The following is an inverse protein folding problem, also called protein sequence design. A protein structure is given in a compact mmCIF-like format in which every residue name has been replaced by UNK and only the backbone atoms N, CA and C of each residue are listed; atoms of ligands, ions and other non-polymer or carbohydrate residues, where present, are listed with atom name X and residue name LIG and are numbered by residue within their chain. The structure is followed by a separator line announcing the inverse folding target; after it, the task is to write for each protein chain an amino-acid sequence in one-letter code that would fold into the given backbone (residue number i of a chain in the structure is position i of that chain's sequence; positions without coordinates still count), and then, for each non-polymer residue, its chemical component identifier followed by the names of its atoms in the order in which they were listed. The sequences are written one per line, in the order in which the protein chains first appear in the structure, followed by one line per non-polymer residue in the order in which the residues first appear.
data_IF_768728062079
#
_entry.id   IF_768728062079
#
_cell.length_a   1.000
_cell.length_b   1.000
_cell.length_c   1.000
_cell.angle_alpha   90.00
_cell.angle_beta   90.00
_cell.angle_gamma   90.00
#
_symmetry.space_group_name_H-M   'P 1'
#
loop_
_entity.id
_entity.type
_entity.pdbx_description
1 polymer ?
#
# COMPACT_ATOMS: atom_id res chain seq x y z
N UNK A 1 -21.63 77.47 -9.15
CA UNK A 1 -21.47 76.40 -10.04
C UNK A 1 -20.43 75.61 -10.37
N UNK A 2 -19.72 74.99 -10.11
CA UNK A 2 -19.31 73.61 -10.30
C UNK A 2 -19.15 72.23 -8.95
N UNK A 3 -20.03 71.36 -9.74
CA UNK A 3 -20.58 70.19 -9.24
C UNK A 3 -19.18 69.20 -8.82
N UNK A 4 -18.55 69.10 -7.49
CA UNK A 4 -17.47 68.01 -7.00
C UNK A 4 -18.17 66.93 -8.14
N UNK A 5 -17.63 65.82 -8.90
CA UNK A 5 -18.07 64.45 -9.53
C UNK A 5 -17.99 63.75 -8.36
N UNK A 6 -18.37 62.61 -8.22
CA UNK A 6 -18.25 61.41 -7.15
C UNK A 6 -17.38 60.42 -7.62
N UNK A 7 -16.08 60.61 -7.73
CA UNK A 7 -14.82 59.62 -7.94
C UNK A 7 -14.93 58.40 -7.22
N UNK A 8 -15.93 57.70 -6.02
CA UNK A 8 -16.08 56.65 -5.70
C UNK A 8 -17.41 55.81 -6.27
N UNK A 9 -18.36 56.18 -7.13
CA UNK A 9 -19.10 55.73 -7.87
C UNK A 9 -18.19 54.97 -9.64
N UNK A 10 -17.36 55.63 -9.88
CA UNK A 10 -16.91 55.64 -11.04
C UNK A 10 -15.76 54.18 -10.83
N UNK A 11 -15.01 53.85 -9.51
CA UNK A 11 -14.80 52.55 -9.38
C UNK A 11 -15.75 51.40 -9.07
N UNK A 12 -16.86 51.59 -8.31
CA UNK A 12 -17.79 50.56 -8.25
C UNK A 12 -18.04 49.54 -9.72
N UNK A 13 -18.32 50.85 -10.93
CA UNK A 13 -18.85 50.38 -12.06
C UNK A 13 -17.91 49.33 -12.57
N UNK A 14 -16.14 49.94 -12.58
CA UNK A 14 -15.31 49.18 -12.60
C UNK A 14 -15.14 47.81 -12.49
N UNK A 15 -15.02 47.84 -11.16
CA UNK A 15 -14.95 46.47 -10.75
C UNK A 15 -16.46 45.33 -10.92
N UNK A 16 -16.90 45.49 -11.31
CA UNK A 16 -18.35 45.33 -11.75
C UNK A 16 -18.75 44.75 -13.02
N UNK A 17 -17.70 45.84 -13.85
CA UNK A 17 -17.52 45.09 -15.53
C UNK A 17 -16.23 43.74 -15.37
N UNK A 18 -15.43 44.01 -14.49
CA UNK A 18 -14.30 43.05 -14.62
C UNK A 18 -14.55 41.88 -14.19
N UNK A 19 -15.63 41.89 -12.71
CA UNK A 19 -16.45 40.41 -12.72
C UNK A 19 -17.26 39.55 -13.25
N UNK A 20 -17.76 40.55 -14.27
CA UNK A 20 -18.77 40.12 -15.03
C UNK A 20 -18.06 39.36 -16.66
N UNK A 21 -16.74 39.97 -16.36
CA UNK A 21 -15.88 38.66 -17.74
C UNK A 21 -14.76 38.19 -16.89
N UNK A 22 -14.73 37.62 -15.95
CA UNK A 22 -14.24 36.01 -15.15
C UNK A 22 -15.31 34.59 -15.97
N UNK A 23 -14.77 34.17 -17.17
CA UNK A 23 -14.94 33.20 -17.72
C UNK A 23 -14.89 32.12 -17.14
N UNK A 24 -16.03 31.43 -16.67
CA UNK A 24 -15.58 30.15 -15.81
C UNK A 24 -14.77 29.54 -16.53
N UNK A 25 -13.33 29.28 -15.93
CA UNK A 25 -12.45 28.73 -16.11
C UNK A 25 -12.32 27.47 -15.77
N UNK A 26 -12.71 26.38 -16.46
CA UNK A 26 -12.99 25.26 -16.15
C UNK A 26 -11.37 24.61 -15.99
N UNK A 27 -10.64 25.06 -15.29
CA UNK A 27 -9.43 24.43 -15.11
C UNK A 27 -9.39 22.64 -14.85
N UNK A 28 -9.24 22.25 -15.56
CA UNK A 28 -9.31 20.48 -15.78
C UNK A 28 -7.82 20.26 -15.71
N UNK A 29 -7.74 20.08 -13.78
CA UNK A 29 -6.60 19.46 -13.29
C UNK A 29 -6.46 17.89 -14.08
N UNK A 30 -5.64 17.47 -15.04
CA UNK A 30 -5.06 16.56 -15.22
C UNK A 30 -4.50 15.87 -13.98
N UNK A 31 -5.09 14.76 -13.48
CA UNK A 31 -4.77 14.25 -12.33
C UNK A 31 -3.25 12.98 -12.71
N UNK A 32 -2.62 13.00 -12.10
CA UNK A 32 -1.30 11.93 -12.66
C UNK A 32 -2.00 10.70 -12.15
N UNK A 33 -2.24 9.79 -12.97
CA UNK A 33 -2.79 8.64 -12.34
C UNK A 33 -1.36 7.58 -12.25
N UNK A 34 -2.07 7.33 -10.76
CA UNK A 34 -0.73 6.41 -10.22
C UNK A 34 -0.71 5.00 -10.79
N UNK A 35 0.57 4.48 -10.65
CA UNK A 35 0.66 2.28 -10.87
C UNK A 35 -0.08 2.13 -9.83
N UNK A 36 -0.21 2.65 -8.44
CA UNK A 36 -1.17 1.63 -7.59
C UNK A 36 -2.34 1.58 -7.72
N UNK A 37 -3.20 3.10 -8.54
CA UNK A 37 -4.07 3.16 -8.98
C UNK A 37 -4.44 1.96 -9.88
N UNK A 38 -3.53 1.62 -11.19
CA UNK A 38 -3.94 1.04 -11.76
C UNK A 38 -3.82 -0.83 -11.54
N UNK A 39 -2.80 -0.57 -10.81
CA UNK A 39 -2.93 -2.08 -9.93
C UNK A 39 -3.91 -2.58 -9.09
N UNK A 40 -4.95 -1.48 -8.59
CA UNK A 40 -6.12 -1.90 -7.97
C UNK A 40 -7.56 -1.48 -8.73
N UNK A 41 -7.64 -1.60 -9.86
CA UNK A 41 -8.38 -1.45 -10.51
C UNK A 41 -8.76 -2.19 -11.79
N UNK A 42 -7.42 -2.93 -11.87
CA UNK A 42 -7.69 -4.63 -12.66
C UNK A 42 -8.24 -5.25 -11.64
N UNK A 43 -8.91 -6.74 -11.64
CA UNK A 43 -8.74 -7.97 -11.75
C UNK A 43 -7.42 -8.31 -12.09
N UNK A 44 -7.26 -8.30 -13.15
CA UNK A 44 -5.43 -9.27 -13.86
C UNK A 44 -4.62 -8.18 -13.80
N UNK A 45 -3.68 -8.81 -13.73
CA UNK A 45 -2.31 -8.51 -14.55
C UNK A 45 -1.63 -9.75 -15.22
N UNK A 46 -1.62 -10.00 -16.18
CA UNK A 46 -0.58 -11.15 -17.10
C UNK A 46 0.79 -10.33 -17.64
N UNK A 47 1.64 -11.45 -17.70
CA UNK A 47 3.10 -10.71 -18.48
C UNK A 47 2.82 -12.43 -19.81
N UNK A 48 3.19 -11.39 -20.74
CA UNK A 48 3.00 -12.39 -21.93
C UNK A 48 4.58 -12.04 -23.07
N UNK A 49 3.87 -12.23 -24.46
CA UNK A 49 5.36 -12.59 -25.04
C UNK A 49 4.11 -12.40 -26.39
N UNK A 50 4.61 -11.29 -27.11
CA UNK A 50 4.23 -11.39 -29.01
C UNK A 50 4.74 -12.71 -29.39
N UNK A 51 3.95 -13.45 -30.04
CA UNK A 51 4.10 -14.46 -30.77
C UNK A 51 4.01 -14.28 -32.27
N UNK A 52 2.92 -13.06 -32.82
CA UNK A 52 2.24 -13.10 -34.34
C UNK A 52 2.39 -11.48 -34.39
N UNK A 53 2.53 -11.02 -35.12
CA UNK A 53 2.37 -9.67 -35.62
C UNK A 53 2.15 -9.47 -37.28
N UNK A 54 0.76 -9.20 -37.62
CA UNK A 54 0.71 -9.46 -39.05
C UNK A 54 0.53 -8.04 -39.11
N UNK A 55 1.34 -7.24 -39.97
CA UNK A 55 0.95 -5.66 -40.42
C UNK A 55 0.43 -5.57 -41.20
N UNK A 56 -0.25 -6.87 -42.65
CA UNK A 56 -1.62 -6.20 -43.18
C UNK A 56 -2.50 -6.11 -43.00
N UNK A 57 -3.24 -7.04 -41.71
CA UNK A 57 -4.18 -7.12 -41.15
C UNK A 57 -4.42 -6.23 -39.97
N UNK A 58 -3.21 -6.01 -39.15
CA UNK A 58 -3.10 -4.98 -38.49
C UNK A 58 -3.79 -5.73 -37.19
N UNK A 59 -2.95 -7.27 -36.70
CA UNK A 59 -2.89 -8.02 -35.91
C UNK A 59 -1.89 -8.46 -35.33
N UNK A 60 -2.36 -8.69 -33.60
CA UNK A 60 -1.25 -9.40 -33.09
C UNK A 60 -1.70 -10.31 -32.04
N UNK A 61 -0.69 -11.49 -32.20
CA UNK A 61 -1.04 -12.08 -30.62
C UNK A 61 -0.12 -12.19 -29.53
N UNK A 62 -0.46 -12.10 -28.63
CA UNK A 62 0.51 -12.15 -27.24
C UNK A 62 -0.09 -13.96 -27.04
N UNK A 63 1.00 -14.28 -26.19
CA UNK A 63 0.53 -15.75 -25.28
C UNK A 63 1.22 -15.07 -23.79
N UNK A 64 -0.36 -15.76 -23.36
CA UNK A 64 0.12 -15.40 -22.04
C UNK A 64 1.12 -16.46 -21.27
N UNK A 65 2.00 -15.98 -20.28
CA UNK A 65 3.34 -16.96 -20.01
C UNK A 65 3.37 -16.67 -18.50
N UNK A 66 2.48 -15.51 -17.99
CA UNK A 66 2.31 -15.26 -16.14
C UNK A 66 0.97 -14.75 -15.94
N UNK A 67 -0.05 -15.28 -14.49
CA UNK A 67 -0.54 -14.19 -13.98
C UNK A 67 0.40 -13.94 -12.77
N UNK A 68 0.13 -12.31 -12.56
CA UNK A 68 1.17 -11.89 -11.95
C UNK A 68 -0.09 -11.43 -10.95
N UNK A 69 -1.24 -11.34 -11.30
CA UNK A 69 -2.35 -10.57 -10.64
C UNK A 69 -3.34 -11.57 -11.31
N UNK A 70 -4.19 -12.02 -10.30
CA UNK A 70 -5.31 -12.80 -10.16
C UNK A 70 -4.85 -13.97 -10.98
N UNK A 71 -6.10 -14.94 -11.82
CA UNK A 71 -6.10 -16.00 -12.41
C UNK A 71 -6.75 -15.26 -13.91
N UNK A 72 -5.95 -15.74 -15.09
CA UNK A 72 -6.49 -15.45 -16.28
C UNK A 72 -7.01 -17.16 -16.84
N UNK A 73 -8.06 -16.85 -17.45
CA UNK A 73 -8.23 -17.73 -18.43
C UNK A 73 -8.02 -17.76 -20.24
N UNK A 74 -7.28 -17.21 -20.20
CA UNK A 74 -5.89 -17.18 -21.76
C UNK A 74 -4.91 -17.29 -21.58
N UNK A 75 -4.73 -18.57 -22.72
CA UNK A 75 -3.60 -18.74 -22.85
C UNK A 75 -3.09 -18.20 -24.11
N UNK A 76 -3.70 -16.81 -24.62
CA UNK A 76 -3.46 -15.76 -25.92
C UNK A 76 -4.36 -15.09 -26.00
N UNK A 77 -3.80 -13.68 -26.02
CA UNK A 77 -4.52 -12.91 -25.97
C UNK A 77 -4.67 -12.24 -27.71
N UNK A 78 -5.56 -12.09 -28.57
CA UNK A 78 -5.76 -11.65 -29.65
C UNK A 78 -6.52 -10.16 -29.60
N UNK A 79 -5.52 -9.38 -30.36
CA UNK A 79 -5.52 -7.93 -30.31
C UNK A 79 -5.78 -7.58 -31.66
N UNK A 80 -6.91 -6.99 -32.25
CA UNK A 80 -7.25 -6.17 -33.59
C UNK A 80 -7.05 -5.06 -33.31
N UNK A 81 -6.02 -4.50 -34.17
CA UNK A 81 -5.00 -3.08 -34.38
C UNK A 81 -6.14 -2.57 -35.02
N UNK A 82 -6.53 -3.08 -36.41
CA UNK A 82 -7.21 -2.29 -37.59
C UNK A 82 -8.17 -1.44 -36.96
N UNK A 83 -9.20 -1.54 -35.72
CA UNK A 83 -9.94 -0.65 -35.83
C UNK A 83 -9.88 0.48 -34.19
N UNK A 84 -8.56 0.85 -33.93
CA UNK A 84 -7.98 1.67 -33.35
C UNK A 84 -8.59 3.20 -33.77
N UNK A 85 -8.51 4.17 -33.24
CA UNK A 85 -8.44 5.65 -33.42
C UNK A 85 -7.35 6.13 -34.02
N UNK A 86 -7.41 7.27 -34.92
CA UNK A 86 -6.54 8.13 -35.38
C UNK A 86 -6.74 9.18 -34.95
N UNK A 87 -6.05 9.86 -33.95
CA UNK A 87 -5.60 11.40 -33.23
C UNK A 87 -4.10 11.95 -33.76
N UNK A 88 -4.41 12.72 -35.14
CA UNK A 88 -3.38 13.50 -35.17
C UNK A 88 -2.17 12.54 -35.00
N UNK A 89 -0.83 13.24 -34.83
CA UNK A 89 0.41 12.37 -34.36
C UNK A 89 0.10 11.40 -32.70
N UNK A 90 -0.79 11.95 -32.32
CA UNK A 90 -0.48 10.76 -31.08
C UNK A 90 -0.87 9.31 -31.27
N UNK A 91 -2.29 9.23 -31.66
CA UNK A 91 -2.33 7.27 -31.98
C UNK A 91 -2.98 7.43 -33.30
N UNK A 92 -2.25 6.08 -34.00
CA UNK A 92 -2.92 5.47 -35.35
C UNK A 92 -2.42 3.65 -34.79
N UNK A 93 -3.48 3.26 -35.83
CA UNK A 93 -2.76 1.18 -35.84
C UNK A 93 -1.58 1.39 -36.08
N UNK A 94 -1.41 2.17 -37.07
CA UNK A 94 0.39 2.33 -37.97
C UNK A 94 1.10 2.61 -37.29
N UNK A 95 0.86 3.53 -36.01
CA UNK A 95 2.08 3.62 -34.91
C UNK A 95 2.01 2.93 -34.16
N UNK A 96 0.89 2.56 -34.10
CA UNK A 96 1.17 1.56 -32.76
C UNK A 96 1.80 -0.05 -33.38
N UNK A 97 1.42 -0.60 -34.63
CA UNK A 97 2.17 -1.41 -34.94
C UNK A 97 3.67 -1.61 -34.95
N UNK A 98 3.88 -0.09 -35.61
CA UNK A 98 5.52 0.33 -35.36
C UNK A 98 5.82 -0.86 -34.00
N UNK A 99 5.56 -0.34 -33.39
CA UNK A 99 6.04 -0.68 -31.88
C UNK A 99 6.04 -1.91 -31.79
N UNK A 100 5.04 -3.07 -32.39
CA UNK A 100 5.27 -4.30 -32.17
C UNK A 100 6.30 -5.09 -32.58
N UNK A 101 7.27 -5.99 -32.16
CA UNK A 101 7.59 -7.34 -32.87
C UNK A 101 7.56 -8.52 -32.31
N UNK A 102 7.40 -9.08 -32.87
CA UNK A 102 7.57 -10.92 -32.35
C UNK A 102 8.83 -11.16 -31.51
N UNK A 103 8.33 -11.63 -29.90
CA UNK A 103 9.67 -12.16 -29.11
C UNK A 103 9.59 -10.79 -28.00
N UNK A 104 9.00 -9.37 -28.21
CA UNK A 104 8.76 -8.40 -27.12
C UNK A 104 7.87 -8.96 -26.21
N UNK A 105 7.86 -8.81 -24.92
CA UNK A 105 7.24 -8.63 -24.04
C UNK A 105 5.98 -7.57 -23.96
N UNK A 106 5.01 -8.75 -23.32
CA UNK A 106 3.53 -7.68 -22.99
C UNK A 106 3.25 -7.31 -21.65
N UNK A 107 2.91 -6.47 -20.91
CA UNK A 107 2.32 -6.38 -19.97
C UNK A 107 0.77 -6.18 -19.77
N UNK A 108 -0.29 -6.90 -19.44
CA UNK A 108 -1.44 -6.76 -19.43
C UNK A 108 -2.10 -6.53 -18.15
N UNK A 109 -2.92 -5.35 -18.02
CA UNK A 109 -3.59 -5.07 -17.15
C UNK A 109 -4.91 -4.66 -17.86
N UNK A 110 -6.19 -5.92 -17.07
CA UNK A 110 -7.50 -5.70 -17.66
C UNK A 110 -8.08 -6.49 -16.21
N UNK A 111 -9.35 -5.34 -16.30
CA UNK A 111 -10.42 -5.46 -15.35
C UNK A 111 -12.20 -5.95 -16.34
N UNK A 112 -12.02 -7.26 -15.63
CA UNK A 112 -13.56 -7.96 -15.85
C UNK A 112 -14.50 -7.29 -15.41
N UNK A 113 -15.68 -6.89 -15.97
CA UNK A 113 -17.01 -6.24 -15.69
C UNK A 113 -18.23 -6.56 -16.47
N UNK A 114 -19.63 -7.01 -15.72
CA UNK A 114 -20.42 -7.04 -16.70
C UNK A 114 -20.17 -7.84 -18.47
N UNK A 115 -19.44 -8.90 -18.37
CA UNK A 115 -19.22 -9.94 -19.46
C UNK A 115 -18.08 -8.94 -20.60
N UNK A 116 -17.75 -8.14 -20.44
CA UNK A 116 -16.99 -7.49 -21.09
C UNK A 116 -15.42 -7.00 -19.91
N UNK A 117 -14.44 -7.30 -20.62
CA UNK A 117 -13.23 -6.45 -20.49
C UNK A 117 -12.36 -4.91 -21.07
N UNK A 118 -11.37 -4.47 -20.20
CA UNK A 118 -11.26 -2.90 -20.49
C UNK A 118 -9.87 -3.69 -19.94
N UNK A 119 -8.46 -3.39 -20.79
CA UNK A 119 -7.34 -3.28 -20.27
C UNK A 119 -6.55 -2.79 -21.29
N UNK A 120 -5.43 -2.06 -20.46
CA UNK A 120 -4.54 -1.18 -20.65
C UNK A 120 -3.25 -2.04 -20.93
N UNK A 121 -2.52 -1.95 -21.62
CA UNK A 121 -0.97 -2.98 -22.08
C UNK A 121 0.08 -1.96 -22.06
N UNK A 122 1.41 -2.68 -21.96
CA UNK A 122 2.40 -1.76 -22.04
C UNK A 122 3.40 -3.21 -22.66
N UNK A 123 3.95 -2.50 -23.99
CA UNK A 123 4.92 -2.98 -24.71
C UNK A 123 6.21 -2.52 -25.40
N UNK A 124 6.80 -2.65 -25.27
CA UNK A 124 8.51 -1.55 -25.88
C UNK A 124 8.44 -0.28 -25.79
N UNK A 125 8.21 0.14 -24.33
CA UNK A 125 8.00 1.90 -23.91
C UNK A 125 6.66 2.45 -24.39
N UNK A 126 5.75 1.30 -24.71
CA UNK A 126 4.34 2.20 -25.32
C UNK A 126 3.15 1.70 -24.75
N UNK A 127 2.60 2.66 -23.98
CA UNK A 127 1.13 2.43 -23.43
C UNK A 127 -0.06 2.05 -24.37
N UNK A 128 -1.27 1.02 -24.37
CA UNK A 128 -1.89 0.90 -25.41
C UNK A 128 -3.23 0.65 -24.18
N UNK A 129 -4.27 0.96 -24.78
CA UNK A 129 -5.73 0.32 -24.41
C UNK A 129 -6.44 -0.38 -25.51
N UNK A 130 -6.85 -1.41 -24.84
CA UNK A 130 -7.82 -2.55 -25.78
C UNK A 130 -9.18 -2.97 -24.34
N UNK A 131 -10.34 -3.26 -25.59
CA UNK A 131 -11.48 -3.97 -24.74
C UNK A 131 -11.98 -4.78 -25.34
N UNK A 132 -13.27 -5.54 -25.02
CA UNK A 132 -13.78 -6.46 -25.77
C UNK A 132 -15.30 -6.58 -25.11
N UNK A 133 -16.33 -6.64 -25.69
CA UNK A 133 -17.33 -6.89 -25.19
C UNK A 133 -18.22 -8.44 -24.81
N UNK A 134 -16.95 -9.55 -25.13
CA UNK A 134 -17.07 -10.90 -24.75
C UNK A 134 -15.94 -11.34 -23.87
N UNK A 135 -15.80 -10.57 -23.21
CA UNK A 135 -14.66 -11.06 -21.79
C UNK A 135 -14.45 -12.54 -21.28
N UNK A 136 -15.15 -13.54 -21.48
CA UNK A 136 -15.58 -14.78 -21.14
C UNK A 136 -15.18 -15.83 -22.11
N UNK A 137 -14.99 -15.12 -23.33
CA UNK A 137 -14.40 -16.01 -24.62
C UNK A 137 -13.14 -15.90 -24.81
N UNK A 138 -12.06 -16.86 -24.73
CA UNK A 138 -11.18 -16.70 -25.07
C UNK A 138 -10.36 -17.24 -25.95
N UNK A 139 -11.27 -16.98 -27.18
CA UNK A 139 -10.77 -17.01 -28.65
C UNK A 139 -10.94 -15.19 -28.87
N UNK A 140 -11.79 -14.56 -28.16
CA UNK A 140 -11.99 -13.14 -28.84
C UNK A 140 -11.33 -12.51 -29.29
N UNK A 141 -11.52 -11.61 -30.04
CA UNK A 141 -10.63 -10.63 -30.76
C UNK A 141 -10.72 -9.37 -30.11
N UNK A 142 -9.75 -8.93 -29.25
CA UNK A 142 -9.70 -7.36 -28.39
C UNK A 142 -9.41 -6.41 -29.55
N UNK A 143 -10.55 -5.46 -28.95
CA UNK A 143 -10.29 -4.24 -30.24
C UNK A 143 -9.03 -3.18 -29.34
N UNK A 144 -8.68 -2.92 -30.19
CA UNK A 144 -7.52 -1.48 -29.67
C UNK A 144 -8.13 -0.57 -29.89
N UNK A 145 -7.86 0.36 -28.88
CA UNK A 145 -8.65 1.66 -29.33
C UNK A 145 -7.83 3.11 -29.34
N UNK A 146 -6.50 3.31 -28.66
CA UNK A 146 -5.85 3.83 -28.99
C UNK A 146 -4.27 3.90 -28.06
N UNK A 147 -2.89 4.35 -28.85
CA UNK A 147 -1.98 4.23 -27.74
C UNK A 147 -2.72 5.57 -26.59
N UNK A 148 -2.18 4.94 -25.12
CA UNK A 148 -2.06 5.85 -24.68
C UNK A 148 -0.85 6.63 -23.59
N UNK A 149 -1.07 7.63 -24.49
CA UNK A 149 0.32 8.30 -24.37
C UNK A 149 0.26 9.25 -22.64
N UNK A 150 -1.02 9.52 -22.05
CA UNK A 150 -0.62 10.18 -20.54
C UNK A 150 -0.12 8.95 -19.41
N UNK A 151 0.18 7.63 -19.94
CA UNK A 151 0.09 6.74 -18.67
C UNK A 151 1.80 6.80 -19.25
N UNK A 152 2.11 7.11 -19.78
CA UNK A 152 3.35 7.72 -19.80
C UNK A 152 4.30 8.62 -18.90
N UNK A 153 3.29 9.34 -17.72
CA UNK A 153 3.40 9.66 -16.37
C UNK A 153 3.50 8.80 -15.09
N UNK A 154 2.66 7.56 -15.41
CA UNK A 154 2.68 6.48 -14.69
C UNK A 154 3.82 5.92 -14.46
N UNK A 155 4.49 5.17 -15.92
CA UNK A 155 5.78 4.59 -15.88
C UNK A 155 6.36 5.28 -17.22
N UNK A 156 7.36 5.10 -17.27
CA UNK A 156 8.18 5.54 -18.81
C UNK A 156 9.68 4.91 -18.51
N UNK A 157 9.43 3.60 -19.13
CA UNK A 157 11.00 2.93 -18.99
C UNK A 157 10.46 1.44 -20.44
N UNK A 158 11.60 0.33 -20.34
CA UNK A 158 11.49 -0.65 -20.78
C UNK A 158 9.92 -1.72 -20.45
N UNK A 159 9.39 -2.86 -21.30
CA UNK A 159 8.52 -3.51 -20.93
C UNK A 159 8.87 -4.45 -19.71
N UNK A 160 10.14 -4.75 -19.76
CA UNK A 160 11.19 -5.60 -19.18
C UNK A 160 11.63 -5.09 -17.66
N UNK A 161 11.99 -3.83 -17.37
CA UNK A 161 12.44 -2.84 -16.81
C UNK A 161 10.40 -2.72 -15.20
N UNK A 162 9.51 -2.53 -16.02
CA UNK A 162 8.34 -2.26 -16.16
C UNK A 162 7.58 -3.80 -15.12
N UNK A 163 7.81 -5.18 -16.02
CA UNK A 163 7.45 -6.13 -15.41
C UNK A 163 8.22 -6.22 -14.11
N UNK A 164 9.62 -6.18 -13.83
CA UNK A 164 10.47 -6.08 -12.54
C UNK A 164 9.99 -5.42 -11.59
N UNK A 165 9.32 -4.54 -11.52
CA UNK A 165 8.81 -3.27 -11.14
C UNK A 165 7.61 -3.92 -10.75
N UNK A 166 6.87 -4.58 -11.25
CA UNK A 166 5.35 -4.93 -10.92
C UNK A 166 5.65 -6.23 -9.94
N UNK A 167 6.45 -6.94 -9.96
CA UNK A 167 6.56 -7.82 -9.18
C UNK A 167 7.02 -7.57 -8.07
N UNK A 168 8.48 -7.07 -7.65
CA UNK A 168 8.68 -6.41 -6.47
C UNK A 168 7.42 -6.11 -5.42
N UNK A 169 6.82 -5.67 -6.66
CA UNK A 169 5.53 -4.78 -6.23
C UNK A 169 4.33 -5.48 -5.37
N UNK A 170 4.03 -6.57 -6.27
CA UNK A 170 2.97 -7.38 -6.34
C UNK A 170 3.27 -9.05 -5.31
N UNK A 171 4.75 -9.37 -5.58
CA UNK A 171 5.16 -10.13 -5.20
C UNK A 171 6.40 -10.18 -4.44
N UNK A 172 6.78 -9.00 -3.11
CA UNK A 172 7.99 -8.22 -2.82
C UNK A 172 8.70 -9.98 -2.05
N UNK A 173 7.96 -10.73 -1.34
CA UNK A 173 8.89 -11.84 -0.53
C UNK A 173 9.38 -12.57 -1.85
N UNK A 174 9.11 -13.34 -2.66
CA UNK A 174 9.32 -14.11 -3.73
C UNK A 174 10.76 -13.09 -4.49
N UNK A 175 10.78 -11.63 -4.47
CA UNK A 175 11.84 -11.30 -5.15
C UNK A 175 12.56 -10.12 -4.10
N UNK A 176 12.60 -10.46 -2.73
CA UNK A 176 13.69 -10.23 -1.74
C UNK A 176 14.94 -10.43 -2.62
N UNK A 177 15.72 -9.83 -1.96
CA UNK A 177 17.55 -10.28 -2.07
C UNK A 177 17.57 -10.83 -0.90
N UNK A 178 18.73 -12.11 -0.86
CA UNK A 178 19.43 -12.33 0.83
C UNK A 178 19.92 -11.24 1.27
N UNK A 179 19.82 -11.46 2.59
CA UNK A 179 19.87 -10.60 3.54
C UNK A 179 18.90 -9.12 3.80
N UNK A 180 17.79 -9.33 2.60
CA UNK A 180 16.74 -8.08 3.15
C UNK A 180 16.23 -8.73 4.01
N UNK A 181 15.14 -7.83 4.87
CA UNK A 181 14.78 -8.39 6.02
C UNK A 181 13.04 -7.97 5.50
N UNK A 182 12.53 -9.17 5.91
CA UNK A 182 10.85 -9.19 5.00
C UNK A 182 10.36 -8.64 6.65
N UNK A 183 9.37 -7.62 6.17
CA UNK A 183 7.91 -7.46 6.99
C UNK A 183 6.55 -7.99 6.98
N UNK A 184 5.61 -8.34 6.89
CA UNK A 184 4.35 -8.77 6.81
C UNK A 184 3.94 -7.78 7.84
N UNK A 185 3.20 -7.03 7.52
CA UNK A 185 2.10 -5.91 8.17
C UNK A 185 0.57 -6.54 8.27
N UNK A 186 0.09 -6.68 8.80
CA UNK A 186 -1.31 -6.90 9.24
C UNK A 186 -1.89 -6.15 9.35
N UNK A 187 -2.50 -4.96 8.30
CA UNK A 187 -2.79 -3.91 8.31
C UNK A 187 -4.53 -3.95 7.46
N UNK A 188 -5.69 -3.06 8.26
CA UNK A 188 -6.54 -3.18 7.82
C UNK A 188 -6.76 -1.70 7.05
N UNK A 189 -7.45 -1.83 5.89
CA UNK A 189 -7.82 -0.35 5.00
C UNK A 189 -7.87 0.92 5.24
N UNK A 190 -8.06 0.74 6.99
CA UNK A 190 -8.22 2.60 7.55
C UNK A 190 -7.10 2.82 7.65
N UNK A 191 -6.10 1.42 8.36
CA UNK A 191 -4.34 1.54 8.76
C UNK A 191 -4.00 1.70 7.45
N UNK A 192 -4.56 1.59 6.54
CA UNK A 192 -3.27 2.24 4.58
C UNK A 192 -2.36 3.06 5.29
N UNK A 193 -2.62 4.09 5.85
CA UNK A 193 -1.68 5.13 6.21
C UNK A 193 -0.49 4.61 7.03
N UNK A 194 -0.61 4.04 8.14
CA UNK A 194 -0.08 3.29 9.20
C UNK A 194 0.97 2.11 8.05
N UNK A 195 0.29 1.41 7.49
CA UNK A 195 1.46 0.85 6.07
C UNK A 195 2.05 1.94 5.40
N UNK A 196 1.59 2.62 4.78
CA UNK A 196 2.17 3.72 4.16
C UNK A 196 3.83 4.30 5.03
N UNK A 197 3.16 4.20 6.15
CA UNK A 197 4.24 5.33 6.84
C UNK A 197 5.54 4.29 6.94
N UNK A 198 5.02 2.72 7.49
CA UNK A 198 5.77 1.58 7.72
C UNK A 198 6.89 1.69 6.66
N UNK A 199 6.64 1.35 5.38
CA UNK A 199 6.92 1.25 4.05
C UNK A 199 7.22 2.28 3.64
N UNK A 200 7.54 3.36 4.00
CA UNK A 200 8.09 4.31 4.15
C UNK A 200 9.87 4.02 4.15
N UNK A 201 10.55 3.39 5.22
CA UNK A 201 11.44 3.05 5.56
C UNK A 201 12.41 1.96 5.01
N UNK A 202 12.47 2.38 3.33
CA UNK A 202 13.54 1.23 3.00
C UNK A 202 14.12 1.18 3.15
N UNK A 203 15.10 1.16 4.28
CA UNK A 203 16.73 1.01 4.79
C UNK A 203 16.61 1.27 6.01
N UNK A 204 16.84 0.05 6.99
CA UNK A 204 17.12 0.17 8.62
C UNK A 204 18.38 -0.70 8.57
N UNK A 205 19.33 -0.34 9.67
CA UNK A 205 20.29 -0.65 10.50
C UNK A 205 21.17 -1.25 9.34
N UNK A 206 21.43 -0.58 8.60
CA UNK A 206 22.11 -0.84 6.87
C UNK A 206 21.21 -1.93 6.15
N UNK A 207 20.71 -3.08 6.17
CA UNK A 207 19.73 -3.39 5.38
C UNK A 207 18.31 -2.99 4.55
N UNK A 208 18.16 -3.75 3.40
CA UNK A 208 17.02 -3.40 2.98
C UNK A 208 15.86 -4.15 3.78
N UNK A 209 14.58 -3.22 3.57
CA UNK A 209 13.35 -3.80 4.30
C UNK A 209 12.02 -3.81 3.30
N UNK A 210 12.05 -5.14 3.09
CA UNK A 210 10.86 -5.30 2.05
C UNK A 210 9.42 -5.47 2.60
N UNK A 211 8.37 -4.88 2.34
CA UNK A 211 7.06 -4.63 2.77
C UNK A 211 5.95 -5.65 1.83
N UNK A 212 5.30 -6.62 2.63
CA UNK A 212 4.16 -6.91 1.84
C UNK A 212 2.91 -6.36 3.60
N UNK A 213 1.90 -5.81 2.94
CA UNK A 213 0.66 -6.06 3.44
C UNK A 213 -0.52 -7.20 3.34
N UNK A 214 -1.07 -7.32 4.27
CA UNK A 214 -1.98 -8.59 4.82
C UNK A 214 -3.24 -8.05 5.49
N UNK A 215 -4.37 -8.97 4.94
CA UNK A 215 -5.49 -8.51 5.88
C UNK A 215 -5.94 -10.52 6.14
N UNK A 216 -5.02 -11.38 5.53
CA UNK A 216 -5.51 -12.56 5.94
C UNK A 216 -3.88 -13.12 6.69
N UNK A 217 -3.76 -13.19 7.99
CA UNK A 217 -2.34 -14.53 8.14
C UNK A 217 -1.86 -15.50 7.49
N UNK A 218 -1.47 -15.56 6.36
CA UNK A 218 -1.34 -16.82 5.35
C UNK A 218 -0.43 -17.20 6.08
N UNK A 219 -0.16 -18.76 5.94
CA UNK A 219 1.20 -19.62 6.18
C UNK A 219 2.21 -19.38 5.63
N UNK A 220 1.68 -19.43 4.38
CA UNK A 220 3.03 -18.94 3.51
C UNK A 220 3.82 -17.82 3.51
N UNK A 221 2.65 -17.42 3.70
CA UNK A 221 3.67 -14.87 4.43
C UNK A 221 4.45 -15.20 5.45
N UNK A 222 3.86 -15.66 6.26
CA UNK A 222 4.44 -15.81 7.67
C UNK A 222 5.83 -16.67 7.95
N UNK A 223 5.74 -18.01 7.33
CA UNK A 223 7.50 -18.57 6.89
C UNK A 223 7.92 -17.39 6.58
N UNK A 224 7.73 -16.67 5.66
CA UNK A 224 9.06 -16.00 4.86
C UNK A 224 9.15 -15.09 5.34
N UNK A 225 8.45 -14.27 6.40
CA UNK A 225 8.54 -12.87 6.97
C UNK A 225 9.33 -13.03 8.09
N UNK A 226 10.55 -11.90 8.57
CA UNK A 226 11.03 -11.73 9.60
C UNK A 226 10.22 -11.36 10.69
N UNK A 227 9.44 -10.21 10.38
CA UNK A 227 8.67 -9.17 11.18
C UNK A 227 7.23 -9.20 10.93
N UNK A 228 6.68 -9.45 11.84
CA UNK A 228 5.33 -9.46 11.88
C UNK A 228 5.06 -8.16 12.58
N UNK A 229 4.19 -7.18 11.84
CA UNK A 229 3.55 -5.82 12.06
C UNK A 229 2.26 -6.24 12.05
N UNK A 230 1.67 -5.64 13.62
CA UNK A 230 -0.13 -5.95 13.73
C UNK A 230 -0.32 -4.29 13.97
N UNK A 231 -0.71 -3.77 12.87
CA UNK A 231 -1.09 -2.39 12.91
C UNK A 231 -2.21 -2.34 13.84
N UNK A 232 -2.59 -0.41 13.88
CA UNK A 232 -3.09 -0.06 14.74
C UNK A 232 -5.52 -0.65 14.69
N UNK A 233 -5.79 -0.82 15.98
CA UNK A 233 -7.22 -1.79 15.47
C UNK A 233 -7.17 -2.56 14.73
N UNK A 234 -6.10 -3.60 14.35
CA UNK A 234 -6.25 -4.46 12.97
C UNK A 234 -6.73 -6.02 13.58
N UNK A 235 -6.74 -6.08 15.15
CA UNK A 235 -7.16 -7.64 15.21
C UNK A 235 -8.53 -7.56 15.90
N UNK A 236 -9.27 -6.42 15.65
CA UNK A 236 -11.25 -6.21 15.79
C UNK A 236 -11.77 -5.80 14.67
N UNK A 237 -12.69 -6.70 14.17
CA UNK A 237 -13.52 -5.54 13.32
C UNK A 237 -13.84 -4.45 13.85
N UNK A 238 -13.84 -3.26 12.96
CA UNK A 238 -14.24 -1.96 13.63
C UNK A 238 -15.47 -1.78 13.93
N UNK A 239 -16.59 -2.30 13.52
CA UNK A 239 -17.88 -2.05 13.25
C UNK A 239 -18.22 -2.38 14.44
N UNK A 240 -18.37 -4.18 14.45
CA UNK A 240 -18.54 -4.96 15.81
C UNK A 240 -17.68 -5.25 16.92
N UNK A 241 -16.23 -5.10 16.98
CA UNK A 241 -15.71 -5.41 17.89
C UNK A 241 -15.09 -6.36 17.73
N UNK A 242 -15.86 -7.62 16.57
CA UNK A 242 -15.71 -8.74 16.74
C UNK A 242 -13.88 -9.24 16.65
N UNK A 243 -13.23 -9.97 17.20
CA UNK A 243 -12.11 -10.31 17.17
C UNK A 243 -12.22 -11.21 16.39
N UNK A 244 -10.49 -10.85 15.33
CA UNK A 244 -10.42 -11.76 14.15
C UNK A 244 -9.99 -12.95 14.10
N UNK A 245 -9.00 -12.96 15.20
CA UNK A 245 -7.85 -13.91 15.52
C UNK A 245 -8.55 -15.93 16.00
N UNK A 246 -8.71 -16.43 15.36
CA UNK A 246 -8.70 -17.69 15.28
C UNK A 246 -7.71 -18.21 16.41
N UNK A 247 -8.39 -19.45 17.16
CA UNK A 247 -7.33 -20.49 18.05
C UNK A 247 -5.72 -20.59 16.78
N UNK A 248 -6.47 -21.10 15.56
CA UNK A 248 -5.07 -21.30 14.69
C UNK A 248 -4.33 -20.21 14.22
N UNK A 249 -4.91 -18.92 14.35
CA UNK A 249 -4.18 -18.09 13.82
C UNK A 249 -3.08 -17.53 14.97
N UNK A 250 -3.90 -17.45 16.52
CA UNK A 250 -3.00 -17.02 17.03
C UNK A 250 -1.50 -18.08 17.46
N UNK A 251 -2.08 -19.49 17.49
CA UNK A 251 -0.98 -20.35 17.95
C UNK A 251 0.06 -20.23 16.29
N UNK A 252 -0.30 -19.85 15.19
CA UNK A 252 0.52 -19.08 13.96
C UNK A 252 1.44 -18.15 14.64
N UNK A 253 0.54 -17.06 14.91
CA UNK A 253 1.37 -16.18 15.38
C UNK A 253 3.08 -16.59 16.48
N UNK A 254 2.69 -16.77 17.42
CA UNK A 254 3.01 -17.92 18.83
C UNK A 254 4.34 -17.92 18.14
N UNK A 255 4.07 -19.52 17.60
CA UNK A 255 4.87 -20.16 16.65
C UNK A 255 5.91 -19.64 15.63
N UNK A 256 5.67 -18.63 14.87
CA UNK A 256 6.34 -17.74 14.45
C UNK A 256 7.31 -17.02 15.45
N UNK A 257 7.01 -16.67 16.23
CA UNK A 257 7.42 -15.96 17.13
C UNK A 257 8.68 -16.51 18.27
N UNK A 258 8.31 -18.07 18.40
CA UNK A 258 9.17 -18.93 19.04
C UNK A 258 10.22 -19.36 17.94
N UNK A 259 10.13 -19.49 16.77
CA UNK A 259 10.98 -20.17 16.06
C UNK A 259 12.03 -18.74 15.69
N UNK A 260 11.87 -17.50 16.12
CA UNK A 260 12.64 -16.70 15.87
C UNK A 260 12.03 -15.26 15.56
N UNK A 261 10.98 -15.18 14.56
CA UNK A 261 10.45 -14.04 14.44
C UNK A 261 10.12 -12.66 15.67
N UNK A 262 9.94 -11.52 14.91
CA UNK A 262 9.57 -10.88 15.42
C UNK A 262 8.34 -9.74 15.76
N UNK A 263 7.56 -9.73 16.35
CA UNK A 263 6.15 -9.63 16.37
C UNK A 263 6.24 -8.16 17.25
N UNK A 264 5.64 -7.21 15.89
CA UNK A 264 5.43 -5.58 16.76
C UNK A 264 4.03 -5.42 16.65
N UNK A 265 3.42 -5.23 18.11
CA UNK A 265 1.87 -4.64 18.22
C UNK A 265 2.13 -3.16 18.24
N UNK A 266 1.20 -2.74 17.15
CA UNK A 266 0.27 -0.80 17.68
C UNK A 266 -0.65 -1.21 18.25
N UNK A 267 -1.26 -0.02 18.91
CA UNK A 267 -2.02 0.34 19.69
C UNK A 267 -3.16 -0.67 19.30
N UNK A 268 -4.04 -1.08 20.02
CA UNK A 268 -5.60 -1.84 19.55
C UNK A 268 -6.49 -1.11 20.70
N UNK A 269 -7.79 -1.23 20.29
CA UNK A 269 -9.33 -0.75 20.95
C UNK A 269 -9.06 -1.44 22.08
N UNK A 270 -9.60 -1.60 23.21
CA UNK A 270 -10.13 -1.99 24.31
C UNK A 270 -11.14 -0.54 25.38
N UNK A 271 -11.85 -1.51 25.28
CA UNK A 271 -13.42 -0.95 26.19
C UNK A 271 -13.17 -1.50 27.37
N UNK A 272 -14.02 -1.34 28.95
CA UNK A 272 -14.40 -2.26 29.78
C UNK A 272 -15.26 -3.15 29.60
N UNK A 273 -16.37 -3.31 28.50
CA UNK A 273 -17.68 -3.59 28.57
C UNK A 273 -16.99 -5.42 26.93
N UNK A 274 -15.98 -4.30 26.33
CA UNK A 274 -15.20 -5.18 24.88
C UNK A 274 -13.44 -5.09 25.07
N UNK A 275 -12.75 -5.81 26.43
CA UNK A 275 -11.62 -5.80 26.35
C UNK A 275 -10.81 -6.17 24.76
N UNK A 276 -9.45 -5.52 24.27
CA UNK A 276 -8.65 -5.79 23.56
C UNK A 276 -8.26 -7.60 23.87
N UNK A 277 -9.06 -8.06 23.19
CA UNK A 277 -8.47 -10.01 22.90
C UNK A 277 -6.95 -9.86 22.93
N UNK A 278 -6.08 -11.24 23.33
CA UNK A 278 -5.04 -11.11 23.51
C UNK A 278 -4.55 -12.14 23.31
N UNK A 279 -5.10 -13.02 23.07
CA UNK A 279 -4.62 -14.65 22.68
C UNK A 279 -3.71 -14.77 21.56
N UNK A 280 -3.04 -14.24 20.75
CA UNK A 280 -2.08 -14.02 19.86
C UNK A 280 -0.57 -13.57 20.90
N UNK A 281 -1.01 -13.67 22.48
CA UNK A 281 0.09 -13.03 23.14
C UNK A 281 0.40 -14.22 24.05
N UNK A 282 1.65 -14.29 24.09
CA UNK A 282 2.03 -15.87 24.86
C UNK A 282 1.99 -15.48 26.41
N UNK A 283 2.09 -14.68 26.89
CA UNK A 283 2.19 -13.95 28.48
C UNK A 283 1.03 -13.22 28.94
N UNK A 284 0.63 -13.41 30.16
CA UNK A 284 -0.63 -12.69 30.74
C UNK A 284 -0.44 -11.37 30.28
N UNK A 285 -1.20 -10.21 29.86
CA UNK A 285 -1.10 -8.84 29.68
C UNK A 285 -2.73 -8.40 29.60
N UNK A 286 -2.94 -7.66 29.29
CA UNK A 286 -4.79 -6.87 29.55
C UNK A 286 -4.61 -5.88 28.35
N UNK A 287 -5.41 -5.15 27.38
CA UNK A 287 -5.81 -4.12 26.94
C UNK A 287 -6.93 -3.62 28.04
N UNK A 288 -6.85 -2.30 28.45
CA UNK A 288 -7.13 -1.69 29.42
C UNK A 288 -7.59 -0.42 28.16
N UNK A 289 -8.69 0.28 28.71
CA UNK A 289 -8.82 1.69 27.48
C UNK A 289 -8.18 2.76 28.46
N UNK A 290 -7.80 3.59 27.25
CA UNK A 290 -7.01 4.64 28.43
C UNK A 290 -7.77 6.26 27.81
N UNK A 291 -7.34 7.48 27.88
CA UNK A 291 -7.54 8.47 27.60
C UNK A 291 -6.69 8.61 26.45
N UNK A 292 -7.07 9.09 25.00
CA UNK A 292 -6.41 9.15 24.06
C UNK A 292 -5.52 10.20 24.59
N UNK A 293 -4.22 10.86 24.84
CA UNK A 293 -3.07 11.31 25.34
C UNK A 293 -1.86 11.87 24.07
N UNK A 294 -1.07 12.72 24.72
CA UNK A 294 -0.12 13.20 24.43
C UNK A 294 0.75 12.38 25.39
N UNK A 295 2.00 11.53 25.01
CA UNK A 295 2.98 11.52 25.86
C UNK A 295 3.07 10.17 26.28
N UNK A 296 4.39 9.85 26.79
CA UNK A 296 5.09 8.79 27.49
C UNK A 296 6.21 9.02 28.61
N UNK A 297 5.79 7.87 29.60
CA UNK A 297 7.28 8.33 30.05
C UNK A 297 8.32 6.91 30.30
N UNK A 298 9.37 7.52 30.24
CA UNK A 298 10.25 5.97 29.73
C UNK A 298 10.26 5.71 31.49
N UNK A 299 10.50 4.23 31.62
CA UNK A 299 10.44 3.22 32.83
C UNK A 299 12.56 3.38 32.61
N UNK A 300 12.78 2.89 31.49
CA UNK A 300 14.03 2.59 31.17
C UNK A 300 14.50 3.02 30.84
N UNK A 301 16.11 3.27 30.61
CA UNK A 301 17.12 3.71 29.40
C UNK A 301 17.27 2.56 28.59
N UNK A 302 16.21 2.74 27.68
CA UNK A 302 16.18 1.70 26.09
C UNK A 302 16.28 2.63 25.02
N UNK A 303 17.52 2.41 23.89
CA UNK A 303 18.25 2.93 22.75
C UNK A 303 17.14 2.59 21.94
N UNK A 304 16.14 2.32 22.39
CA UNK A 304 14.62 2.28 21.47
C UNK A 304 13.87 3.57 21.48
N UNK A 305 14.18 4.79 22.72
CA UNK A 305 14.30 5.95 22.93
C UNK A 305 15.26 6.63 21.99
N UNK A 306 16.14 6.69 21.87
CA UNK A 306 17.24 7.12 20.79
C UNK A 306 18.08 7.06 19.56
N UNK A 307 18.06 5.82 18.84
CA UNK A 307 17.95 5.42 17.97
C UNK A 307 17.16 4.58 17.20
N UNK A 308 17.20 4.84 15.83
CA UNK A 308 18.19 6.02 15.18
C UNK A 308 17.40 7.45 15.40
N UNK A 309 16.15 7.54 15.69
CA UNK A 309 16.13 8.92 16.00
C UNK A 309 15.36 8.85 17.48
N UNK A 310 15.94 10.59 17.88
CA UNK A 310 16.10 10.52 19.74
C UNK A 310 14.40 11.18 19.42
N UNK A 311 13.84 10.04 20.08
CA UNK A 311 11.71 10.06 20.71
C UNK A 311 12.00 11.27 21.76
N UNK A 312 11.00 12.36 21.61
CA UNK A 312 10.25 13.15 22.37
C UNK A 312 8.82 12.67 22.94
N UNK A 313 9.58 12.25 24.29
CA UNK A 313 8.46 11.39 25.30
C UNK A 313 7.05 12.20 24.85
N UNK A 314 7.13 13.14 25.15
CA UNK A 314 5.66 13.91 25.42
C UNK A 314 4.84 14.29 23.75
N UNK A 315 5.71 14.12 23.11
CA UNK A 315 5.09 14.02 21.54
C UNK A 315 4.18 12.99 21.12
N UNK A 316 4.21 11.64 21.54
CA UNK A 316 3.93 10.07 21.43
C UNK A 316 2.66 10.19 21.45
N UNK A 317 1.77 9.71 20.08
CA UNK A 317 0.29 9.07 20.88
C UNK A 317 0.04 8.46 21.39
N UNK A 318 -0.61 8.32 22.29
CA UNK A 318 -1.46 6.83 22.91
C UNK A 318 -2.62 6.67 23.04
N UNK A 319 -3.34 5.72 23.15
CA UNK A 319 -4.59 5.86 23.39
C UNK A 319 -4.81 4.57 24.51
N UNK A 320 -6.09 3.83 24.05
CA UNK A 320 -5.91 2.33 24.66
C UNK A 320 -4.48 1.45 25.48
N UNK A 321 -4.04 1.30 26.04
CA UNK A 321 -2.87 0.61 27.04
C UNK A 321 -3.01 -0.45 27.92
N UNK A 322 -1.67 -0.58 28.24
CA UNK A 322 -1.76 -2.67 28.62
C UNK A 322 -1.53 -2.28 29.75
N UNK A 323 -2.12 -3.14 31.08
CA UNK A 323 -1.95 -3.43 32.30
C UNK A 323 -2.43 -4.71 32.62
N UNK A 324 -1.81 -5.33 33.67
CA UNK A 324 -1.79 -6.98 34.10
C UNK A 324 -0.55 -7.75 33.72
N UNK A 325 0.62 -7.14 33.14
CA UNK A 325 1.60 -8.31 32.69
C UNK A 325 2.34 -8.78 33.56
N UNK A 326 2.36 -9.81 33.12
CA UNK A 326 3.38 -10.69 33.83
C UNK A 326 4.95 -10.40 33.99
N UNK A 327 5.58 -10.73 34.88
CA UNK A 327 7.06 -10.09 35.40
C UNK A 327 7.78 -10.82 34.37
N UNK A 328 7.47 -11.70 33.09
CA UNK A 328 7.82 -11.90 31.85
C UNK A 328 8.18 -10.59 31.25
N UNK A 329 7.42 -9.45 31.23
CA UNK A 329 7.30 -8.41 30.37
C UNK A 329 8.47 -7.14 31.24
N UNK A 330 9.25 -6.80 30.14
CA UNK A 330 10.19 -5.92 30.53
C UNK A 330 9.40 -4.37 29.93
N UNK A 331 8.66 -3.68 30.68
CA UNK A 331 8.27 -2.49 30.47
C UNK A 331 9.00 -1.27 29.97
N UNK A 332 9.05 -0.59 29.46
CA UNK A 332 9.92 0.37 28.49
C UNK A 332 9.26 1.66 28.71
N UNK A 333 8.52 1.48 28.79
CA UNK A 333 7.47 3.10 28.89
C UNK A 333 5.74 2.94 29.22
N UNK A 334 5.56 3.93 30.76
CA UNK A 334 4.02 3.89 30.52
C UNK A 334 3.48 5.40 30.30
N UNK A 335 1.83 4.87 29.85
CA UNK A 335 1.22 6.61 30.12
C UNK A 335 1.70 7.23 31.26
N UNK A 336 1.41 8.63 31.38
CA UNK A 336 1.28 9.52 32.54
C UNK A 336 -0.02 9.06 33.21
N UNK A 337 -0.70 8.23 33.05
CA UNK A 337 -1.91 7.57 33.84
C UNK A 337 -1.23 6.19 34.88
N UNK A 338 -0.07 5.90 34.42
CA UNK A 338 0.59 4.78 34.43
C UNK A 338 0.26 3.62 34.29
N UNK A 339 0.01 3.38 33.11
CA UNK A 339 -0.61 2.41 32.31
C UNK A 339 0.72 1.72 31.16
N UNK A 340 0.79 0.97 30.63
CA UNK A 340 1.94 0.14 30.08
C UNK A 340 1.52 0.77 28.75
N UNK A 341 2.50 1.23 28.36
CA UNK A 341 2.67 2.34 26.77
C UNK A 341 3.58 1.66 25.83
N UNK A 342 4.55 0.78 26.51
CA UNK A 342 5.10 -0.14 25.37
C UNK A 342 6.59 -1.26 27.07
N UNK A 343 6.28 -2.46 26.06
CA UNK A 343 6.82 -3.67 26.59
C UNK A 343 7.19 -4.58 25.56
N UNK A 344 8.26 -5.22 25.62
CA UNK A 344 8.75 -6.16 25.44
C UNK A 344 8.82 -7.65 26.24
N UNK A 345 8.87 -8.85 24.99
CA UNK A 345 8.72 -9.68 25.69
C UNK A 345 9.70 -10.69 25.08
N UNK A 346 10.72 -11.11 25.85
CA UNK A 346 11.34 -12.57 24.72
C UNK A 346 10.45 -13.95 24.95
N UNK A 347 10.37 -14.60 23.98
CA UNK A 347 9.33 -15.50 23.63
C UNK A 347 10.12 -16.86 22.42
N UNK A 348 10.64 -18.43 23.43
CA UNK A 348 11.58 -18.46 22.20
C UNK A 348 12.81 -17.80 22.01
N UNK A 349 13.09 -18.14 20.47
CA UNK A 349 14.12 -17.46 19.95
C UNK A 349 13.59 -15.93 19.30
N UNK A 350 12.35 -15.56 19.57
CA UNK A 350 11.90 -14.29 19.01
C UNK A 350 11.25 -13.62 20.18
N UNK A 351 10.90 -12.23 19.90
CA UNK A 351 10.27 -11.39 20.33
C UNK A 351 8.98 -10.42 20.15
N UNK A 352 8.35 -10.41 20.99
CA UNK A 352 7.04 -9.19 20.93
C UNK A 352 7.19 -8.08 21.56
N UNK A 353 7.21 -6.55 20.45
CA UNK A 353 7.06 -5.50 21.02
C UNK A 353 5.80 -5.03 21.18
N UNK A 354 5.08 -4.50 21.93
CA UNK A 354 3.70 -4.11 22.40
C UNK A 354 3.94 -2.80 22.70
N UNK A 355 3.31 -2.03 21.72
CA UNK A 355 2.89 -0.64 22.65
C UNK A 355 1.35 -0.18 22.27
N UNK A 356 1.20 0.55 23.03
CA UNK A 356 -0.24 1.52 22.65
C UNK A 356 -0.27 2.70 21.79
N UNK A 357 0.56 2.58 21.18
CA UNK A 357 0.51 4.26 19.70
C UNK A 357 -0.57 3.96 19.02
N UNK A 358 -1.23 5.22 18.72
CA UNK A 358 -2.47 5.82 18.19
C UNK A 358 -2.12 6.00 17.02
N UNK A 359 -2.49 4.91 15.89
CA UNK A 359 -2.22 5.39 14.43
C UNK A 359 -3.34 5.62 13.74
N UNK A 360 -4.23 5.90 14.35
CA UNK A 360 -5.84 6.33 13.71
C UNK A 360 -6.03 7.66 12.89
N UNK A 361 -5.29 8.26 13.12
CA UNK A 361 -5.39 9.81 12.23
C UNK A 361 -3.42 10.11 11.63
N UNK A 362 -3.80 10.82 10.51
CA UNK A 362 -2.64 11.37 10.23
C UNK A 362 -1.40 11.75 11.15
N UNK A 363 -2.19 12.73 11.62
CA UNK A 363 -1.29 13.41 12.26
C UNK A 363 -0.68 13.10 13.70
N UNK A 364 -1.00 11.74 14.14
CA UNK A 364 -0.64 10.52 15.18
C UNK A 364 0.05 10.07 14.97
N UNK A 365 -0.23 9.44 13.63
CA UNK A 365 0.62 8.77 12.87
C UNK A 365 1.94 9.35 12.68
N UNK A 366 2.07 10.83 12.25
CA UNK A 366 2.94 11.73 11.73
C UNK A 366 3.96 11.93 13.12
N UNK A 367 3.87 11.82 14.18
CA UNK A 367 4.22 11.79 15.40
C UNK A 367 4.48 10.89 16.40
N UNK A 368 3.96 9.55 15.85
CA UNK A 368 4.59 8.29 16.33
C UNK A 368 5.73 7.83 15.54
N UNK A 369 5.84 8.41 13.72
CA UNK A 369 6.84 7.69 12.88
C UNK A 369 7.94 7.51 13.75
N UNK A 370 8.60 8.43 14.06
CA UNK A 370 9.88 8.19 14.73
C UNK A 370 10.19 6.98 15.80
N UNK A 371 9.15 6.70 16.09
CA UNK A 371 8.99 6.02 17.76
C UNK A 371 9.39 4.43 16.34
N UNK A 372 8.35 4.55 15.67
CA UNK A 372 7.75 3.14 14.66
C UNK A 372 9.08 2.59 13.88
N UNK A 373 9.79 3.84 13.51
CA UNK A 373 11.69 3.70 13.03
C UNK A 373 12.39 2.76 14.15
N UNK A 374 12.47 3.89 15.05
CA UNK A 374 12.97 3.13 16.05
C UNK A 374 12.53 1.78 16.73
N UNK A 375 11.38 1.45 16.82
CA UNK A 375 10.95 -0.45 16.55
C UNK A 375 11.18 -1.03 15.59
N UNK A 376 11.36 -0.71 14.37
CA UNK A 376 11.99 -1.26 13.48
C UNK A 376 13.65 -2.14 13.25
N UNK A 377 14.10 -0.65 13.46
CA UNK A 377 15.83 -0.69 13.70
C UNK A 377 16.34 -1.63 14.55
N UNK A 378 15.22 -1.73 16.28
CA UNK A 378 15.38 -2.30 17.18
C UNK A 378 15.60 -3.92 16.65
N UNK A 379 14.01 -4.29 16.30
CA UNK A 379 13.80 -5.62 15.30
C UNK A 379 14.90 -5.88 14.82
N UNK A 380 15.05 -5.26 14.12
CA UNK A 380 15.99 -5.42 12.99
C UNK A 380 17.47 -6.19 13.41
N UNK A 381 17.76 -5.28 14.55
CA UNK A 381 18.92 -5.30 15.67
C UNK A 381 19.35 -6.78 16.16
N UNK A 382 17.77 -7.07 16.41
CA UNK A 382 17.62 -8.31 17.34
C UNK A 382 17.89 -9.89 16.89
N UNK A 383 17.72 -9.33 15.03
CA UNK A 383 17.92 -10.81 14.19
C UNK A 383 19.24 -10.55 14.23
N UNK A 384 20.68 -11.06 14.62
CA UNK A 384 21.41 -11.02 14.82
C UNK A 384 22.43 -12.09 15.60
#
# INVERSE_FOLDING_TARGET
MNRIVNSKLSWCVLIMILIGYARISNAFVERKYALREVINECTNIVFGTLTSVDRKKQRAIVKVEEDVKGKSNFGKIKINVAVGQHRGNLTSPEKFMKALRVGNPVIIFYKYHAGAIDALGHTSGTWFQTRTQVGNNPNAWWTFTHIEIYMHRTFKGSTEDFQQLLLMTLKPFEYAKLGDVKVLAFTKRRANNEFSALSSFRKIAGKNVVYKSTQVLKPSDLNKADILWIGYRSVSQIRSGKYLFDNETESRIKEFARRGGIVILSGQDSDPKRPCEVGFLPEPIKGVEGKVGNGIQFVQKDNLFTTPERIQADLIRVDDAWAGASKHYSVLAKTFEGKIAIAKLNYGAGTYIITAMQNGRPAHLKANAPLMKNLMYQAISLMH
#
